data_IF_048220158266
#
_entry.id   IF_048220158266
#
_cell.length_a   1.000
_cell.length_b   1.000
_cell.length_c   1.000
_cell.angle_alpha   90.00
_cell.angle_beta   90.00
_cell.angle_gamma   90.00
#
_symmetry.space_group_name_H-M   'P 1'
#
loop_
_entity.id
_entity.type
_entity.pdbx_description
1 polymer ?
#
# COMPACT_ATOMS: atom_id res chain seq x y z
N UNK A 1 -4.60 -11.23 -27.93
CA UNK A 1 -3.54 -10.04 -28.01
C UNK A 1 -2.45 -11.23 -28.16
N UNK A 2 -1.02 -10.22 -28.26
CA UNK A 2 0.16 -11.14 -28.38
C UNK A 2 0.44 -10.62 -26.89
N UNK A 3 1.08 -11.90 -26.47
CA UNK A 3 2.10 -11.91 -25.15
C UNK A 3 3.02 -10.62 -25.16
N UNK A 4 3.39 -9.45 -25.02
CA UNK A 4 3.96 -8.79 -24.46
C UNK A 4 4.90 -8.62 -23.18
N UNK A 5 4.46 -9.78 -22.42
CA UNK A 5 5.05 -9.70 -21.03
C UNK A 5 6.42 -10.22 -20.98
N UNK A 6 7.59 -9.00 -20.96
CA UNK A 6 9.17 -9.07 -21.10
C UNK A 6 9.68 -9.27 -19.95
N UNK A 7 8.54 -9.32 -18.60
CA UNK A 7 9.32 -9.86 -17.35
C UNK A 7 9.55 -11.06 -17.08
N UNK A 8 10.55 -11.41 -16.91
CA UNK A 8 11.51 -13.05 -16.74
C UNK A 8 11.07 -13.24 -14.90
N UNK A 9 10.51 -13.64 -14.78
CA UNK A 9 9.98 -14.15 -13.59
C UNK A 9 10.21 -15.86 -12.73
N UNK A 10 11.24 -15.48 -12.04
CA UNK A 10 11.77 -16.75 -11.49
C UNK A 10 10.29 -17.83 -11.39
N UNK A 11 11.15 -19.00 -11.15
CA UNK A 11 10.41 -20.06 -10.59
C UNK A 11 9.61 -19.50 -9.35
N UNK A 12 9.76 -18.81 -8.19
CA UNK A 12 8.99 -18.67 -6.95
C UNK A 12 8.20 -18.00 -7.43
N UNK A 13 8.51 -16.47 -8.51
CA UNK A 13 7.44 -15.95 -8.40
C UNK A 13 6.67 -16.38 -9.39
N UNK A 14 6.93 -17.40 -10.75
CA UNK A 14 5.19 -18.06 -11.22
C UNK A 14 5.05 -18.53 -10.12
N UNK A 15 5.48 -19.42 -9.35
CA UNK A 15 4.43 -19.83 -8.52
C UNK A 15 3.56 -18.89 -7.50
N UNK A 16 4.14 -18.24 -7.17
CA UNK A 16 3.22 -16.87 -6.39
C UNK A 16 1.92 -16.78 -7.09
N UNK A 17 2.28 -16.01 -8.29
CA UNK A 17 1.31 -15.89 -9.65
C UNK A 17 0.22 -16.36 -9.16
N UNK A 18 0.56 -18.19 -9.63
CA UNK A 18 -0.01 -19.04 -10.37
C UNK A 18 -1.14 -19.49 -8.90
N UNK A 19 -0.56 -19.43 -7.81
CA UNK A 19 -1.18 -19.59 -6.33
C UNK A 19 -2.44 -18.30 -5.83
N UNK A 20 -1.53 -17.38 -5.88
CA UNK A 20 -2.33 -16.28 -6.00
C UNK A 20 -3.60 -16.00 -6.91
N UNK A 21 -3.03 -16.32 -8.42
CA UNK A 21 -3.98 -16.08 -9.43
C UNK A 21 -5.36 -16.95 -9.05
N UNK A 22 -5.21 -18.19 -8.86
CA UNK A 22 -6.49 -19.25 -8.40
C UNK A 22 -7.13 -18.93 -7.69
N UNK A 23 -6.35 -18.11 -6.31
CA UNK A 23 -7.36 -17.26 -5.18
C UNK A 23 -8.74 -16.66 -5.65
N UNK A 24 -8.13 -15.76 -6.51
CA UNK A 24 -8.19 -14.25 -7.16
C UNK A 24 -9.45 -14.69 -8.40
N UNK A 25 -9.06 -16.15 -9.43
CA UNK A 25 -10.09 -16.44 -9.85
C UNK A 25 -11.30 -16.33 -9.48
N UNK A 26 -11.76 -16.94 -8.01
CA UNK A 26 -12.93 -16.82 -6.85
C UNK A 26 -13.67 -15.85 -6.81
N UNK A 27 -13.40 -14.46 -7.14
CA UNK A 27 -13.67 -13.37 -7.15
C UNK A 27 -13.88 -12.66 -8.02
N UNK A 28 -14.85 -12.55 -8.82
CA UNK A 28 -15.20 -11.72 -10.30
C UNK A 28 -15.27 -10.02 -10.30
N UNK A 29 -15.41 -9.80 -11.03
CA UNK A 29 -15.86 -8.05 -11.27
C UNK A 29 -16.65 -7.86 -10.24
N UNK A 30 -18.01 -8.37 -10.43
CA UNK A 30 -18.94 -7.87 -9.59
C UNK A 30 -18.78 -8.07 -8.24
N UNK A 31 -18.28 -9.29 -7.47
CA UNK A 31 -17.82 -9.09 -6.60
C UNK A 31 -16.76 -7.87 -5.61
N UNK A 32 -16.10 -7.57 -6.93
CA UNK A 32 -15.05 -6.03 -6.21
C UNK A 32 -16.00 -4.84 -6.59
N UNK A 33 -16.96 -4.88 -7.46
CA UNK A 33 -18.04 -4.09 -7.44
C UNK A 33 -19.09 -3.55 -6.33
N UNK A 34 -19.48 -4.48 -6.07
CA UNK A 34 -21.00 -4.74 -5.18
C UNK A 34 -19.54 -4.06 -4.03
N UNK A 35 -18.40 -4.19 -3.49
CA UNK A 35 -18.35 -4.17 -2.20
C UNK A 35 -17.47 -2.72 -2.43
N UNK A 36 -16.73 -1.92 -3.66
CA UNK A 36 -16.53 -0.93 -3.29
C UNK A 36 -17.68 0.00 -3.18
N UNK A 37 -19.24 -0.22 -3.49
CA UNK A 37 -19.95 0.46 -3.64
C UNK A 37 -20.64 0.63 -2.75
N UNK A 38 -20.88 -0.47 -1.59
CA UNK A 38 -21.35 -0.66 -0.23
C UNK A 38 -20.23 0.41 0.99
N UNK A 39 -18.97 -0.06 0.73
CA UNK A 39 -17.81 0.42 1.24
C UNK A 39 -17.68 -0.58 2.41
N UNK A 40 -17.83 -1.98 2.06
CA UNK A 40 -17.78 -2.85 2.94
C UNK A 40 -15.79 -3.88 2.61
N UNK A 41 -15.32 -4.18 3.75
CA UNK A 41 -14.42 -4.76 3.38
C UNK A 41 -14.29 -6.04 3.18
N UNK A 42 -13.43 -7.21 2.23
CA UNK A 42 -13.80 -8.13 1.41
C UNK A 42 -13.30 -9.19 2.57
N UNK A 43 -13.98 -9.41 3.38
CA UNK A 43 -13.08 -10.18 4.31
C UNK A 43 -13.06 -11.81 3.67
N UNK A 44 -14.11 -12.22 3.05
CA UNK A 44 -14.15 -13.66 2.07
C UNK A 44 -12.51 -13.82 1.21
N UNK A 45 -12.54 -12.75 0.65
CA UNK A 45 -10.98 -12.65 -0.24
C UNK A 45 -9.89 -12.86 0.88
N UNK A 46 -10.00 -11.89 1.83
CA UNK A 46 -9.03 -11.49 2.95
C UNK A 46 -8.63 -12.53 3.03
N UNK A 47 -9.40 -13.53 4.07
CA UNK A 47 -9.33 -15.16 4.66
C UNK A 47 -9.07 -15.89 3.97
N UNK A 48 -9.43 -16.09 2.67
CA UNK A 48 -8.79 -17.17 1.47
C UNK A 48 -7.46 -16.68 1.60
N UNK A 49 -6.82 -15.52 1.60
CA UNK A 49 -5.72 -15.26 1.04
C UNK A 49 -4.86 -15.80 2.69
N UNK A 50 -5.84 -15.53 3.81
CA UNK A 50 -4.88 -15.86 5.11
C UNK A 50 -5.00 -17.45 5.35
N UNK A 51 -5.57 -18.04 5.07
CA UNK A 51 -5.93 -19.15 4.87
C UNK A 51 -4.85 -19.89 4.44
N UNK A 52 -4.49 -19.76 3.21
CA UNK A 52 -2.69 -19.80 2.35
C UNK A 52 -1.65 -19.57 2.63
N UNK A 53 -1.74 -18.66 4.45
CA UNK A 53 -0.69 -18.25 4.53
C UNK A 53 0.12 -16.76 3.79
N UNK A 54 -0.69 -16.21 2.80
CA UNK A 54 -0.19 -15.41 1.97
C UNK A 54 0.08 -13.75 3.07
N UNK A 55 -0.93 -13.74 3.82
CA UNK A 55 -0.56 -12.51 4.65
C UNK A 55 0.89 -12.55 5.30
N UNK A 56 1.26 -13.66 5.60
CA UNK A 56 2.55 -13.76 5.90
C UNK A 56 3.95 -13.71 5.10
N UNK A 57 3.46 -13.84 3.85
CA UNK A 57 4.35 -13.70 2.41
C UNK A 57 5.59 -12.94 3.32
N UNK A 58 6.22 -12.26 3.72
CA UNK A 58 7.59 -11.61 4.28
C UNK A 58 7.80 -11.93 5.59
N UNK A 59 6.92 -12.80 6.36
CA UNK A 59 7.32 -12.84 7.96
C UNK A 59 8.34 -14.07 7.57
N UNK A 60 9.56 -14.19 8.48
CA UNK A 60 10.21 -15.50 8.85
C UNK A 60 9.37 -16.72 8.82
N UNK A 61 10.20 -17.64 8.17
CA UNK A 61 9.26 -18.93 8.87
C UNK A 61 9.50 -19.42 10.32
N UNK A 62 10.58 -19.51 10.89
CA UNK A 62 10.69 -19.23 12.27
C UNK A 62 9.35 -19.30 12.87
N UNK A 63 8.49 -17.87 12.59
CA UNK A 63 7.16 -17.48 12.89
C UNK A 63 6.27 -17.42 11.94
N UNK A 64 6.30 -18.94 11.33
CA UNK A 64 5.22 -19.76 10.25
C UNK A 64 5.06 -19.07 9.26
N UNK A 65 5.44 -17.70 9.03
CA UNK A 65 5.72 -17.00 7.53
C UNK A 65 6.35 -18.10 6.37
N UNK A 66 6.33 -17.12 5.70
CA UNK A 66 6.57 -17.87 3.97
C UNK A 66 8.21 -17.44 3.69
N UNK A 67 8.91 -16.30 4.47
CA UNK A 67 10.29 -16.27 4.71
C UNK A 67 10.77 -15.67 2.73
N UNK A 68 9.47 -15.04 2.36
CA UNK A 68 9.61 -14.19 0.70
C UNK A 68 10.39 -13.08 1.06
N UNK A 69 10.96 -12.82 0.11
CA UNK A 69 11.40 -11.78 -0.28
C UNK A 69 10.39 -10.54 -0.79
N UNK A 70 10.52 -9.73 -0.97
CA UNK A 70 10.04 -8.02 -1.75
C UNK A 70 9.74 -8.68 -3.42
N UNK A 71 10.53 -8.91 -3.45
CA UNK A 71 10.17 -10.07 -4.90
C UNK A 71 9.26 -10.97 -5.02
N UNK A 72 9.07 -11.89 -4.71
CA UNK A 72 7.29 -12.60 -4.38
C UNK A 72 6.57 -11.21 -3.91
N UNK A 73 6.38 -10.87 -3.10
CA UNK A 73 5.24 -9.84 -2.67
C UNK A 73 5.03 -8.80 -3.98
N UNK A 74 6.21 -8.22 -4.61
CA UNK A 74 5.72 -7.47 -5.60
C UNK A 74 5.20 -8.56 -7.01
N UNK A 75 5.26 -10.01 -6.76
CA UNK A 75 4.70 -10.70 -7.74
C UNK A 75 3.17 -10.96 -7.05
N UNK A 76 3.02 -11.30 -6.32
CA UNK A 76 1.46 -11.35 -5.68
C UNK A 76 0.97 -10.47 -5.30
N UNK A 77 1.13 -9.38 -5.49
CA UNK A 77 0.06 -7.69 -5.21
C UNK A 77 0.22 -7.17 -6.53
N UNK A 78 1.13 -7.58 -7.42
CA UNK A 78 0.75 -7.75 -9.48
C UNK A 78 -0.85 -8.09 -9.64
N UNK A 79 -0.23 -9.48 -8.71
CA UNK A 79 -1.21 -10.28 -9.75
C UNK A 79 -2.57 -10.58 -9.09
N UNK A 80 -2.84 -9.74 -7.56
CA UNK A 80 -4.31 -8.64 -6.81
C UNK A 80 -4.48 -8.28 -7.80
N UNK A 81 -3.67 -7.09 -7.97
CA UNK A 81 -4.39 -5.80 -8.15
C UNK A 81 -4.94 -6.09 -10.17
N UNK A 82 -3.97 -7.32 -10.97
CA UNK A 82 -4.39 -7.25 -12.31
C UNK A 82 -5.87 -8.55 -12.45
N UNK A 83 -5.97 -9.15 -11.20
CA UNK A 83 -7.24 -9.55 -10.93
C UNK A 83 -8.44 -9.55 -11.41
N UNK A 84 -8.97 -7.88 -11.44
CA UNK A 84 -9.59 -7.53 -11.63
C UNK A 84 -10.25 -7.06 -10.19
N UNK A 85 -9.49 -7.13 -8.85
CA UNK A 85 -9.72 -6.53 -8.03
C UNK A 85 -9.24 -5.18 -7.73
N UNK A 86 -8.29 -4.30 -9.04
CA UNK A 86 -7.88 -3.31 -8.75
C UNK A 86 -6.87 -3.10 -7.90
N UNK A 87 -6.51 -1.92 -7.69
CA UNK A 87 -5.50 -1.10 -6.05
C UNK A 87 -6.47 -1.37 -5.18
N UNK A 88 -7.33 -1.01 -4.88
CA UNK A 88 -8.32 -1.10 -4.18
C UNK A 88 -8.55 -2.56 -3.15
N UNK A 89 -8.54 -3.78 -3.93
CA UNK A 89 -8.50 -5.17 -3.73
C UNK A 89 -6.93 -5.44 -3.40
N UNK A 90 -6.02 -5.12 -4.03
CA UNK A 90 -4.74 -4.90 -3.43
C UNK A 90 -4.11 -4.32 -1.64
N UNK A 91 -5.04 -3.00 -1.82
CA UNK A 91 -5.14 -2.35 -0.65
C UNK A 91 -5.30 -2.92 0.77
N UNK A 92 -6.42 -4.39 0.37
CA UNK A 92 -6.93 -4.48 1.41
C UNK A 92 -5.74 -5.42 2.25
N UNK A 93 -4.94 -6.32 1.75
CA UNK A 93 -3.90 -6.71 2.53
C UNK A 93 -2.87 -6.68 2.55
N UNK A 94 -2.50 -5.15 1.61
CA UNK A 94 -0.72 -4.42 1.63
C UNK A 94 -0.62 -4.18 2.74
N UNK A 95 -1.22 -3.41 3.56
CA UNK A 95 -0.94 -3.38 5.25
C UNK A 95 -0.15 -4.36 6.11
N UNK A 96 -1.35 -5.88 5.99
CA UNK A 96 -0.84 -7.20 6.53
C UNK A 96 0.54 -7.49 6.27
N UNK A 97 1.20 -7.15 5.35
CA UNK A 97 2.46 -7.87 4.47
C UNK A 97 3.75 -6.66 5.18
N UNK A 98 3.64 -5.34 5.37
CA UNK A 98 4.89 -4.50 5.64
C UNK A 98 4.34 -4.08 6.80
N UNK A 99 3.17 -3.91 7.80
CA UNK A 99 2.92 -3.10 9.37
C UNK A 99 3.49 -4.05 10.16
N UNK A 100 3.69 -5.54 9.68
CA UNK A 100 4.76 -6.33 10.50
C UNK A 100 6.26 -6.27 10.39
N UNK A 101 6.59 -5.54 9.57
CA UNK A 101 8.05 -5.06 9.49
C UNK A 101 8.87 -4.54 10.33
N UNK A 102 8.50 -3.37 11.19
CA UNK A 102 8.91 -3.15 12.62
C UNK A 102 9.25 -3.91 13.54
N UNK A 103 7.97 -4.73 13.79
CA UNK A 103 8.05 -5.63 14.60
C UNK A 103 8.85 -7.21 14.32
N UNK A 104 9.03 -7.15 13.15
CA UNK A 104 9.98 -8.45 12.73
C UNK A 104 11.54 -7.78 13.32
N UNK A 105 11.98 -6.43 12.49
CA UNK A 105 13.16 -5.87 12.58
C UNK A 105 13.78 -5.73 14.01
N UNK A 106 12.62 -5.13 14.48
CA UNK A 106 13.55 -4.23 16.08
C UNK A 106 12.48 -4.63 17.23
N UNK A 107 11.21 -5.42 17.15
CA UNK A 107 10.42 -5.88 18.30
C UNK A 107 11.01 -6.78 19.23
N UNK A 108 11.00 -6.98 20.58
CA UNK A 108 11.57 -7.70 21.94
C UNK A 108 11.44 -8.87 21.13
N UNK A 109 12.46 -10.22 21.38
CA UNK A 109 11.96 -11.04 20.92
C UNK A 109 10.82 -11.99 21.70
N UNK A 110 10.11 -11.12 22.91
CA UNK A 110 9.01 -12.07 23.62
C UNK A 110 7.87 -11.35 22.36
N UNK A 111 7.87 -10.14 22.27
CA UNK A 111 7.07 -9.70 21.53
C UNK A 111 6.67 -10.22 20.06
N UNK A 112 7.70 -10.96 19.70
CA UNK A 112 7.84 -11.17 18.35
C UNK A 112 7.45 -12.87 18.25
N UNK A 113 7.69 -13.69 19.41
CA UNK A 113 7.37 -14.81 19.10
C UNK A 113 5.81 -14.89 20.52
N UNK A 114 4.96 -14.06 20.57
CA UNK A 114 3.86 -13.98 21.18
C UNK A 114 2.91 -13.95 19.65
N UNK A 115 3.24 -12.60 19.09
CA UNK A 115 2.67 -11.95 18.18
C UNK A 115 2.56 -12.67 16.35
N UNK A 116 4.07 -12.98 16.30
CA UNK A 116 4.51 -13.16 14.57
C UNK A 116 3.50 -14.34 14.34
N UNK A 117 3.54 -15.58 14.74
CA UNK A 117 2.88 -16.78 14.56
C UNK A 117 1.30 -16.57 14.46
N UNK A 118 1.23 -15.43 15.16
CA UNK A 118 -0.64 -15.55 15.26
C UNK A 118 -0.75 -14.54 13.87
N UNK A 119 -0.35 -13.77 13.51
CA UNK A 119 0.05 -12.82 12.37
C UNK A 119 0.15 -13.71 10.95
N UNK A 120 1.13 -14.90 11.13
CA UNK A 120 1.25 -15.56 10.26
C UNK A 120 0.27 -16.64 9.75
N UNK A 121 -0.17 -17.15 10.97
CA UNK A 121 -1.86 -17.88 11.11
C UNK A 121 -3.10 -17.02 10.04
N UNK A 122 -2.97 -15.70 10.61
CA UNK A 122 -4.07 -14.87 10.54
C UNK A 122 -5.14 -14.79 12.02
N UNK A 123 -4.57 -15.59 12.93
CA UNK A 123 -5.07 -15.14 14.01
C UNK A 123 -4.90 -14.05 14.69
N UNK A 124 -4.58 -13.04 13.96
CA UNK A 124 -4.28 -12.05 14.56
C UNK A 124 -3.32 -11.01 13.49
N UNK A 125 -4.26 -9.61 13.24
CA UNK A 125 -4.59 -8.90 12.35
C UNK A 125 -3.65 -7.35 12.43
N UNK A 126 -1.92 -6.85 11.90
CA UNK A 126 -1.32 -5.85 12.35
C UNK A 126 -1.85 -5.06 10.65
N UNK A 127 -3.05 -4.61 10.41
CA UNK A 127 -3.06 -3.87 9.00
C UNK A 127 -3.56 -2.50 9.07
N UNK A 128 -3.19 -1.70 10.49
CA UNK A 128 -2.94 -0.53 10.44
C UNK A 128 -1.62 0.07 10.81
N UNK A 129 -1.76 1.16 10.64
CA UNK A 129 0.00 2.65 10.44
C UNK A 129 -0.95 4.02 10.61
N UNK A 130 -0.57 4.28 12.14
CA UNK A 130 -1.11 5.51 12.15
C UNK A 130 0.62 6.55 12.50
N UNK A 131 0.68 7.21 11.47
CA UNK A 131 1.64 8.25 11.27
C UNK A 131 1.69 9.51 11.05
N UNK A 132 0.29 9.78 9.70
CA UNK A 132 -0.07 11.16 9.24
C UNK A 132 -0.79 11.63 10.73
N UNK A 133 -0.65 13.05 10.43
CA UNK A 133 -1.52 14.15 11.30
C UNK A 133 -2.48 15.31 11.05
N UNK A 134 -3.25 15.54 10.67
CA UNK A 134 -3.78 17.21 10.04
C UNK A 134 -2.81 18.07 9.45
N UNK A 135 -1.93 18.19 10.54
CA UNK A 135 -0.33 19.46 10.09
C UNK A 135 0.67 18.75 9.74
N UNK A 136 0.42 16.96 9.60
CA UNK A 136 2.09 16.32 9.73
C UNK A 136 1.69 15.54 8.14
N UNK A 137 1.63 15.54 7.16
CA UNK A 137 1.81 14.55 6.27
C UNK A 137 2.82 14.31 5.28
N UNK A 138 3.19 15.37 4.42
CA UNK A 138 4.55 14.78 3.69
C UNK A 138 5.70 15.96 4.54
N UNK A 139 5.31 16.44 5.81
CA UNK A 139 6.26 16.74 6.82
C UNK A 139 6.16 15.84 8.14
N UNK A 140 6.35 14.73 7.68
CA UNK A 140 6.29 13.14 8.86
C UNK A 140 7.23 13.66 9.97
N UNK A 141 7.82 14.06 10.16
CA UNK A 141 8.85 14.45 11.13
C UNK A 141 8.42 15.88 11.74
N UNK A 142 7.05 16.40 11.45
CA UNK A 142 6.58 17.55 12.40
C UNK A 142 5.19 16.93 13.06
N UNK A 143 4.90 15.85 13.50
CA UNK A 143 4.26 14.94 14.42
C UNK A 143 4.19 15.45 15.77
N UNK A 144 2.76 15.81 16.19
CA UNK A 144 2.48 16.38 17.40
C UNK A 144 2.09 15.34 18.31
N UNK A 145 1.67 13.99 18.15
CA UNK A 145 1.19 13.03 19.11
C UNK A 145 1.84 13.20 19.91
N UNK A 146 1.61 13.10 21.37
CA UNK A 146 2.80 12.60 22.37
C UNK A 146 2.60 11.31 23.02
N UNK A 147 3.34 10.69 23.62
CA UNK A 147 4.02 9.04 24.42
C UNK A 147 4.93 9.85 25.56
N UNK A 148 3.95 10.39 26.74
CA UNK A 148 4.69 10.68 27.96
C UNK A 148 4.70 9.39 28.84
N UNK A 149 5.74 8.68 29.42
CA UNK A 149 5.82 7.82 30.23
C UNK A 149 5.91 8.16 31.56
N UNK A 150 4.85 6.84 32.17
CA UNK A 150 4.33 7.09 33.48
C UNK A 150 4.70 5.71 33.80
N UNK A 151 5.51 5.59 34.28
CA UNK A 151 5.99 4.00 35.39
C UNK A 151 6.21 2.81 34.18
N UNK A 152 5.66 2.18 33.88
CA UNK A 152 5.74 0.29 33.00
C UNK A 152 4.71 1.02 32.08
N UNK A 153 3.93 2.07 31.36
CA UNK A 153 3.02 1.97 30.49
C UNK A 153 3.48 3.63 30.04
N UNK A 154 3.60 3.80 28.53
CA UNK A 154 2.96 5.54 27.96
C UNK A 154 1.56 5.93 27.81
N UNK A 155 1.35 7.15 28.02
CA UNK A 155 -0.17 8.13 28.10
C UNK A 155 0.39 8.68 26.46
N UNK A 156 -0.33 8.27 26.00
CA UNK A 156 -0.52 9.05 24.61
C UNK A 156 -2.27 9.56 24.46
N UNK A 157 -1.26 11.01 23.76
CA UNK A 157 -2.54 11.65 23.52
C UNK A 157 -2.27 12.87 22.05
N UNK A 158 -3.06 12.77 20.93
CA UNK A 158 -2.68 13.69 19.75
C UNK A 158 -4.44 12.56 19.07
N UNK A 159 -4.12 13.06 17.75
CA UNK A 159 -4.62 13.05 16.68
C UNK A 159 -3.97 12.75 14.93
N UNK A 160 -4.36 11.25 14.78
CA UNK A 160 -3.76 10.94 13.41
C UNK A 160 -4.76 11.12 12.74
N UNK A 161 -5.01 11.55 11.09
CA UNK A 161 -5.30 11.17 9.97
C UNK A 161 -5.47 9.89 8.74
N UNK A 162 -5.94 9.64 8.27
CA UNK A 162 -6.01 8.68 6.97
C UNK A 162 -4.77 7.12 7.66
N UNK A 163 -5.91 6.59 9.24
CA UNK A 163 -5.23 5.38 9.46
C UNK A 163 -6.54 4.19 9.13
N UNK A 164 -5.85 4.22 8.01
CA UNK A 164 -6.74 2.81 7.66
C UNK A 164 -6.36 1.71 7.87
N UNK A 165 -8.23 0.91 8.43
CA UNK A 165 -8.03 -0.17 7.78
C UNK A 165 -8.33 -0.73 9.58
N UNK A 166 -8.24 -0.22 10.33
CA UNK A 166 -8.19 0.23 12.23
C UNK A 166 -9.43 -0.70 12.54
N UNK A 167 -10.59 -0.43 11.62
CA UNK A 167 -11.76 -1.11 11.68
C UNK A 167 -11.67 -2.57 11.43
N UNK A 168 -10.90 -2.80 11.20
CA UNK A 168 -11.05 -4.57 10.70
C UNK A 168 -9.22 -5.67 11.30
N UNK A 169 -8.63 -4.45 12.14
CA UNK A 169 -7.19 -5.12 12.89
C UNK A 169 -7.27 -4.89 14.11
N UNK A 170 -6.56 -5.67 14.86
CA UNK A 170 -6.34 -6.41 16.07
C UNK A 170 -4.99 -4.93 17.36
N UNK A 171 -4.59 -5.10 15.78
CA UNK A 171 -3.19 -4.63 16.44
C UNK A 171 -3.14 -3.30 15.16
N UNK A 172 -2.61 -1.97 15.99
CA UNK A 172 -2.03 -0.91 15.00
C UNK A 172 -0.63 -0.33 15.92
N UNK A 173 0.56 -0.21 14.20
CA UNK A 173 1.63 0.36 14.75
C UNK A 173 1.32 1.89 14.55
N UNK A 174 1.56 2.74 15.52
CA UNK A 174 1.49 3.76 16.04
C UNK A 174 2.75 4.33 16.11
N UNK A 175 2.89 5.84 15.58
CA UNK A 175 3.78 7.02 15.26
C UNK A 175 3.53 7.70 16.48
N UNK A 176 4.25 8.15 17.73
CA UNK A 176 4.27 9.11 18.30
C UNK A 176 5.81 10.06 19.11
N UNK A 177 5.37 10.89 19.53
CA UNK A 177 6.50 11.50 20.06
C UNK A 177 6.98 11.32 21.51
N UNK A 178 7.67 10.75 21.58
CA UNK A 178 8.63 10.63 23.60
C UNK A 178 9.10 11.59 23.91
N UNK A 179 9.92 12.69 22.79
CA UNK A 179 11.05 13.88 23.04
C UNK A 179 10.20 15.21 22.33
N UNK A 180 10.24 16.08 22.87
CA UNK A 180 9.40 17.42 22.22
C UNK A 180 10.43 17.57 20.94
N UNK A 181 10.03 18.10 19.96
CA UNK A 181 10.53 18.77 18.79
C UNK A 181 11.53 19.08 19.43
N UNK A 182 11.55 20.25 20.00
CA UNK A 182 12.48 21.74 19.96
C UNK A 182 13.33 20.98 21.23
N UNK A 183 13.69 20.23 21.65
CA UNK A 183 14.17 19.24 22.96
C UNK A 183 15.41 18.35 21.94
N UNK A 184 14.77 18.35 20.49
CA UNK A 184 16.07 17.05 19.89
C UNK A 184 17.14 17.93 18.69
N UNK A 185 17.74 17.60 18.81
CA UNK A 185 19.16 17.73 17.46
C UNK A 185 18.56 18.03 15.87
N UNK A 186 17.87 16.61 16.00
CA UNK A 186 17.47 16.35 14.50
C UNK A 186 16.13 15.96 14.43
N UNK A 187 15.38 16.97 13.44
CA UNK A 187 13.82 16.29 13.02
C UNK A 187 13.51 15.13 13.23
N UNK A 188 14.47 14.10 12.61
CA UNK A 188 13.99 12.91 12.97
C UNK A 188 14.36 11.99 13.99
N UNK A 189 14.54 12.81 15.19
CA UNK A 189 14.82 12.22 16.36
C UNK A 189 13.33 12.53 17.40
N UNK A 190 13.33 11.75 18.68
CA UNK A 190 12.13 11.82 19.46
C UNK A 190 10.68 11.31 18.87
N UNK A 191 11.23 10.54 17.91
CA UNK A 191 9.87 9.92 17.89
C UNK A 191 10.11 8.89 18.20
N UNK A 192 8.87 7.77 18.54
CA UNK A 192 8.86 5.97 19.18
C UNK A 192 7.51 5.43 18.04
N UNK A 193 8.04 4.08 18.19
CA UNK A 193 6.79 3.10 17.81
C UNK A 193 6.40 2.39 18.56
N UNK A 194 4.84 2.11 18.93
CA UNK A 194 4.04 1.62 19.64
C UNK A 194 3.31 0.40 19.38
N UNK A 195 2.94 -0.98 19.72
CA UNK A 195 2.38 -1.48 19.37
C UNK A 195 0.90 -1.27 20.16
N UNK A 196 -0.42 -0.86 19.25
CA UNK A 196 -1.53 -0.78 20.42
C UNK A 196 -2.41 -1.76 19.86
N UNK A 197 -2.10 -2.00 21.06
CA UNK A 197 -4.12 -3.47 21.11
C UNK A 197 -5.29 -2.46 21.27
N UNK A 198 -6.23 -2.34 19.96
CA UNK A 198 -6.78 -1.68 19.31
C UNK A 198 -8.37 -1.77 20.37
N UNK A 199 -8.90 -3.41 20.54
CA UNK A 199 -9.62 -3.49 21.74
C UNK A 199 -9.63 -2.81 22.87
N UNK A 200 -8.29 -2.99 23.82
CA UNK A 200 -8.32 -2.62 24.49
C UNK A 200 -8.31 -1.06 25.02
N UNK A 201 -8.00 -0.11 23.85
CA UNK A 201 -8.20 1.01 23.09
C UNK A 201 -9.58 1.62 23.37
N UNK A 202 -10.25 1.01 22.93
CA UNK A 202 -11.88 0.73 22.48
C UNK A 202 -12.75 0.91 24.16
N UNK A 203 -12.48 -0.12 24.50
CA UNK A 203 -13.04 -0.83 26.24
C UNK A 203 -12.60 0.31 26.71
N UNK A 204 -11.54 0.88 27.12
CA UNK A 204 -10.83 2.16 27.95
C UNK A 204 -11.40 3.40 27.54
N UNK A 205 -12.40 3.44 26.35
CA UNK A 205 -12.48 4.80 26.06
C UNK A 205 -11.77 6.01 25.24
N UNK A 206 -10.51 5.65 25.08
CA UNK A 206 -9.23 6.05 24.81
C UNK A 206 -9.08 6.24 23.65
N UNK A 207 -9.90 5.51 22.55
CA UNK A 207 -9.69 5.75 20.91
C UNK A 207 -11.00 6.19 20.48
N UNK A 208 -11.25 7.32 19.72
CA UNK A 208 -12.21 7.66 18.68
C UNK A 208 -11.72 7.67 17.80
N UNK A 209 -12.96 6.78 17.02
CA UNK A 209 -12.99 6.49 15.31
C UNK A 209 -14.01 7.95 14.62
N UNK A 210 -13.16 8.83 13.50
CA UNK A 210 -14.40 8.99 12.53
C UNK A 210 -13.70 9.24 11.08
N UNK A 211 -14.70 8.29 10.68
CA UNK A 211 -14.20 7.53 8.79
C UNK A 211 -14.29 8.45 8.23
N UNK A 212 -13.69 8.84 7.51
CA UNK A 212 -13.34 9.54 6.04
C UNK A 212 -14.33 9.55 4.85
N UNK A 213 -15.11 10.05 4.46
CA UNK A 213 -15.40 9.99 3.29
C UNK A 213 -15.06 10.31 2.04
N UNK A 214 -14.34 9.13 1.35
CA UNK A 214 -13.47 9.59 0.24
C UNK A 214 -14.20 8.88 -1.05
N UNK A 215 -13.28 9.28 -2.31
CA UNK A 215 -13.96 8.68 -3.36
C UNK A 215 -13.04 7.84 -4.00
N UNK A 216 -12.09 7.01 -3.79
CA UNK A 216 -11.52 6.11 -3.75
C UNK A 216 -11.13 5.17 -2.94
N UNK A 217 -10.82 3.79 -3.27
CA UNK A 217 -10.95 2.78 -2.27
C UNK A 217 -11.85 2.62 -0.74
N UNK A 218 -13.05 2.22 -1.80
CA UNK A 218 -14.37 1.98 -1.33
C UNK A 218 -14.24 0.59 -0.43
N UNK A 219 -13.65 -0.10 -0.69
CA UNK A 219 -13.17 -1.41 0.22
C UNK A 219 -12.01 -1.32 1.57
N UNK A 220 -11.92 -0.03 1.35
CA UNK A 220 -10.47 0.11 2.48
C UNK A 220 -11.31 1.84 3.28
N UNK A 221 -11.90 1.56 4.63
CA UNK A 221 -11.69 2.20 5.14
C UNK A 221 -10.27 2.89 6.04
N UNK A 222 -11.05 4.82 6.25
CA UNK A 222 -10.05 5.25 6.70
C UNK A 222 -10.33 6.38 7.70
N UNK A 223 -9.56 6.46 8.87
CA UNK A 223 -10.25 7.08 10.39
C UNK A 223 -9.38 8.47 10.47
N UNK A 224 -9.69 9.23 10.89
CA UNK A 224 -9.22 10.11 11.86
C UNK A 224 -9.75 9.36 13.28
N UNK A 225 -8.18 9.32 13.77
CA UNK A 225 -8.34 8.95 14.77
C UNK A 225 -7.63 9.76 16.29
N UNK A 226 -8.68 9.82 17.47
CA UNK A 226 -8.53 11.16 18.23
C UNK A 226 -7.85 9.58 19.34
N UNK A 227 -6.82 10.10 20.00
CA UNK A 227 -6.24 8.96 21.23
C UNK A 227 -6.44 10.35 22.48
N UNK A 228 -6.94 9.85 23.38
CA UNK A 228 -7.19 10.85 24.67
C UNK A 228 -6.53 9.64 25.70
N UNK A 229 -5.66 10.06 26.46
CA UNK A 229 -5.39 9.11 27.38
C UNK A 229 -5.18 7.17 27.60
N UNK A 230 -4.68 7.23 25.72
CA UNK A 230 -4.65 5.67 25.32
C UNK A 230 -3.35 5.37 26.52
N UNK A 231 -3.51 4.30 26.98
CA UNK A 231 -2.47 3.60 27.99
C UNK A 231 -1.73 2.53 27.29
N UNK A 232 -0.64 2.27 26.58
CA UNK A 232 0.39 1.69 25.98
C UNK A 232 1.32 1.12 26.81
N UNK A 233 1.72 -0.31 27.26
CA UNK A 233 2.30 -0.60 28.22
C UNK A 233 3.90 -0.23 27.15
N UNK A 234 4.52 -0.36 28.45
CA UNK A 234 5.65 -0.29 27.94
C UNK A 234 6.87 -1.15 26.79
N UNK A 235 6.52 -2.56 27.26
CA UNK A 235 6.75 -3.52 26.50
C UNK A 235 6.44 -3.75 25.10
N UNK A 236 5.27 -2.61 24.72
CA UNK A 236 4.95 -2.47 23.26
C UNK A 236 5.50 -1.51 22.78
N UNK A 237 6.31 -0.79 23.47
CA UNK A 237 7.31 0.43 22.65
C UNK A 237 8.14 -0.95 21.60
N UNK A 238 8.22 -0.57 20.09
CA UNK A 238 8.98 -1.10 18.83
C UNK A 238 10.26 -0.52 18.60
N UNK A 239 11.59 -1.21 19.03
CA UNK A 239 12.63 -0.74 18.89
C UNK A 239 13.49 -0.61 20.00
N UNK A 240 13.79 1.07 19.77
CA UNK A 240 14.51 1.86 20.56
C UNK A 240 13.45 3.48 20.39
N UNK A 241 13.52 3.72 21.84
CA UNK A 241 12.84 4.81 22.50
C UNK A 241 13.40 5.64 21.57
N UNK A 242 12.74 7.27 21.03
CA UNK A 242 13.08 8.26 20.07
C UNK A 242 13.61 7.82 18.93
N UNK A 243 13.95 6.63 18.28
CA UNK A 243 14.67 6.32 16.48
C UNK A 243 13.49 5.80 16.10
N UNK A 244 12.09 5.93 16.38
CA UNK A 244 10.95 5.56 15.50
C UNK A 244 11.26 5.76 14.53
N UNK A 245 11.62 7.14 13.66
CA UNK A 245 11.70 7.51 12.62
C UNK A 245 12.28 6.90 11.55
N UNK A 246 13.65 6.68 12.13
CA UNK A 246 14.64 5.50 11.21
C UNK A 246 13.71 4.40 10.70
N UNK A 247 13.45 3.58 11.92
CA UNK A 247 12.70 2.13 11.86
C UNK A 247 11.29 2.22 11.29
N UNK A 248 11.00 2.72 10.97
CA UNK A 248 9.48 3.22 9.67
C UNK A 248 10.14 3.32 8.49
N UNK A 249 11.37 4.26 8.37
CA UNK A 249 12.10 4.17 7.26
C UNK A 249 12.79 3.55 6.48
N UNK A 250 12.66 2.16 7.04
CA UNK A 250 13.58 0.90 6.52
C UNK A 250 12.55 0.21 5.93
N UNK A 251 11.23 0.31 5.94
CA UNK A 251 10.35 -0.37 5.48
C UNK A 251 10.13 0.15 4.47
N UNK A 252 9.90 1.27 4.31
CA UNK A 252 9.11 2.33 3.27
C UNK A 252 9.91 2.12 1.65
N UNK A 253 10.77 1.96 1.31
CA UNK A 253 11.58 0.96 -0.09
C UNK A 253 10.69 0.03 -0.36
N UNK A 254 10.72 -1.01 0.36
CA UNK A 254 9.93 -2.21 0.11
C UNK A 254 8.52 -1.88 -0.29
N UNK A 255 7.97 -0.89 0.70
CA UNK A 255 6.62 -0.83 0.19
C UNK A 255 6.07 -0.03 -1.10
N UNK A 256 6.94 1.53 -1.34
CA UNK A 256 6.78 1.62 -2.74
C UNK A 256 6.80 0.86 -3.85
N UNK A 257 8.22 -0.40 -3.51
CA UNK A 257 8.07 -0.95 -4.59
C UNK A 257 6.47 -1.87 -4.72
N UNK A 258 6.16 -2.27 -4.16
CA UNK A 258 4.69 -3.34 -4.19
C UNK A 258 3.56 -2.51 -4.35
N UNK A 259 3.66 -0.99 -3.57
CA UNK A 259 2.80 0.12 -4.34
C UNK A 259 2.94 0.15 -6.08
N UNK A 260 4.29 0.28 -6.59
CA UNK A 260 4.52 0.67 -7.78
C UNK A 260 3.91 -0.79 -8.52
N UNK A 261 3.67 -1.78 -7.94
CA UNK A 261 3.64 -3.00 -8.67
C UNK A 261 1.65 -3.08 -8.84
N UNK A 262 1.16 -3.00 -7.93
CA UNK A 262 0.01 -2.91 -7.82
C UNK A 262 -0.93 -2.02 -8.84
N UNK A 263 0.12 -0.63 -8.79
CA UNK A 263 -0.20 0.17 -9.55
C UNK A 263 -0.09 -0.47 -11.17
N UNK A 264 0.66 -0.79 -10.99
CA UNK A 264 0.62 -1.76 -12.61
C UNK A 264 -0.62 -2.37 -12.89
N UNK A 265 -0.30 -2.98 -12.07
CA UNK A 265 -1.57 -4.51 -12.26
C UNK A 265 -2.85 -3.73 -12.66
N UNK A 266 -3.32 -2.56 -11.50
CA UNK A 266 -4.44 -1.89 -12.15
C UNK A 266 -4.18 -1.03 -13.19
N UNK A 267 -3.03 -0.86 -13.93
CA UNK A 267 -3.46 -0.06 -15.82
C UNK A 267 -3.19 -0.86 -16.66
N UNK A 268 -2.99 -2.12 -16.18
CA UNK A 268 -2.90 -3.47 -17.14
C UNK A 268 -4.37 -3.29 -17.71
N UNK A 269 -5.30 -3.54 -16.21
CA UNK A 269 -6.67 -4.31 -16.19
C UNK A 269 -7.49 -3.21 -16.49
N UNK A 270 -7.19 -1.51 -16.79
CA UNK A 270 -7.77 -0.97 -17.31
C UNK A 270 -7.60 -0.33 -18.63
N UNK A 271 -6.41 -0.88 -19.18
CA UNK A 271 -5.78 -1.03 -20.60
C UNK A 271 -6.79 -1.89 -21.46
N UNK A 272 -6.85 -3.60 -20.46
CA UNK A 272 -7.75 -4.36 -20.95
C UNK A 272 -9.02 -3.88 -21.25
N UNK A 273 -9.91 -3.01 -20.34
CA UNK A 273 -11.22 -2.82 -20.14
C UNK A 273 -11.40 -2.17 -21.59
N UNK A 274 -10.84 -1.29 -21.68
CA UNK A 274 -10.61 0.08 -22.70
C UNK A 274 -10.16 -0.84 -23.81
N UNK A 275 -9.60 -2.00 -24.33
CA UNK A 275 -9.04 -2.74 -25.46
C UNK A 275 -10.31 -3.63 -25.61
N UNK A 276 -11.20 -4.17 -25.01
CA UNK A 276 -11.73 -5.04 -24.92
C UNK A 276 -13.49 -4.72 -25.71
N UNK A 277 -13.64 -3.32 -24.74
CA UNK A 277 -15.01 -2.04 -25.42
C UNK A 277 -14.32 -1.68 -26.44
N UNK A 278 -13.11 -1.30 -27.15
CA UNK A 278 -12.85 -0.48 -28.79
C UNK A 278 -13.27 -1.89 -29.22
N UNK A 279 -13.24 -2.93 -29.28
CA UNK A 279 -13.15 -4.16 -30.28
C UNK A 279 -14.96 -4.40 -30.19
N UNK A 280 -15.48 -4.41 -29.04
CA UNK A 280 -16.85 -4.39 -29.28
C UNK A 280 -17.71 -3.72 -29.98
N UNK A 281 -17.40 -2.36 -29.02
CA UNK A 281 -18.10 -0.78 -29.60
C UNK A 281 -18.28 -0.54 -31.18
N UNK A 282 -18.99 -0.76 -31.78
CA UNK A 282 -19.31 0.24 -32.90
C UNK A 282 -20.09 1.56 -32.88
N UNK A 283 -19.27 2.36 -34.00
CA UNK A 283 -20.22 3.97 -34.20
C UNK A 283 -19.73 3.67 -35.84
N UNK A 284 -20.46 4.57 -36.03
CA UNK A 284 -20.93 4.70 -38.00
C UNK A 284 -20.24 3.38 -38.38
N UNK A 285 -21.05 2.21 -37.82
CA UNK A 285 -20.80 0.81 -38.51
C UNK A 285 -19.47 0.69 -38.63
N UNK A 286 -18.73 0.82 -37.62
CA UNK A 286 -17.50 -0.17 -37.60
C UNK A 286 -17.10 0.23 -35.89
N UNK A 287 -16.23 -0.55 -35.40
CA UNK A 287 -15.58 -0.66 -33.77
C UNK A 287 -15.15 0.30 -34.01
N UNK A 288 -14.92 0.98 -32.90
CA UNK A 288 -14.14 2.33 -32.58
C UNK A 288 -12.72 2.33 -32.48
N UNK A 289 -12.72 0.90 -31.75
CA UNK A 289 -10.62 0.57 -32.27
C UNK A 289 -10.22 1.09 -33.11
N UNK A 290 -10.72 1.16 -34.70
CA UNK A 290 -10.24 1.03 -35.59
C UNK A 290 -10.21 2.69 -35.84
N UNK A 291 -10.56 3.82 -34.90
CA UNK A 291 -9.72 5.15 -35.35
C UNK A 291 -8.34 5.09 -34.18
N UNK A 292 -7.88 5.97 -34.67
CA UNK A 292 -6.64 6.09 -34.02
C UNK A 292 -6.35 6.83 -32.84
N UNK A 293 -7.37 7.89 -32.43
CA UNK A 293 -7.49 8.50 -31.27
C UNK A 293 -8.30 7.52 -30.03
N UNK A 294 -8.75 6.38 -30.38
CA UNK A 294 -9.03 5.41 -29.36
C UNK A 294 -7.29 4.89 -29.27
N UNK A 295 -7.08 3.93 -30.54
CA UNK A 295 -6.04 3.33 -30.44
C UNK A 295 -4.29 3.59 -29.70
N UNK A 296 -4.18 4.83 -30.04
CA UNK A 296 -2.89 5.41 -29.77
C UNK A 296 -3.26 6.22 -27.95
N UNK A 297 -4.50 6.24 -27.53
CA UNK A 297 -4.12 6.47 -26.33
C UNK A 297 -4.03 5.19 -25.16
N UNK A 298 -4.45 4.04 -25.42
CA UNK A 298 -4.41 2.87 -25.00
C UNK A 298 -2.96 2.33 -25.02
N UNK A 299 -2.69 2.25 -26.83
CA UNK A 299 -1.32 1.70 -26.80
C UNK A 299 0.38 2.38 -26.28
N UNK A 300 0.33 3.91 -26.15
CA UNK A 300 1.01 4.62 -25.10
C UNK A 300 0.57 4.05 -23.75
N UNK A 301 -0.28 4.03 -23.32
CA UNK A 301 -0.58 3.98 -22.07
C UNK A 301 0.00 2.33 -21.59
N UNK A 302 -0.25 1.46 -22.14
CA UNK A 302 0.67 -0.03 -22.62
C UNK A 302 2.01 0.28 -22.48
N UNK A 303 2.58 0.91 -23.86
CA UNK A 303 3.75 0.76 -23.86
C UNK A 303 4.73 1.38 -22.09
N UNK A 304 4.00 2.90 -21.87
CA UNK A 304 4.55 3.08 -20.53
C UNK A 304 4.20 2.23 -19.20
N UNK A 305 2.88 0.84 -19.35
CA UNK A 305 2.70 0.70 -18.18
C UNK A 305 4.16 -1.05 -18.12
N UNK A 306 4.41 -0.95 -19.31
CA UNK A 306 5.60 -2.37 -19.53
C UNK A 306 7.04 -1.70 -19.11
N UNK A 307 6.90 -0.57 -19.04
CA UNK A 307 8.17 0.17 -19.15
C UNK A 307 8.36 0.05 -17.62
N UNK A 308 7.31 0.72 -17.17
CA UNK A 308 6.91 1.20 -15.61
C UNK A 308 7.12 -0.74 -14.82
N UNK A 309 6.51 -1.39 -15.47
CA UNK A 309 6.37 -2.97 -14.91
C UNK A 309 7.78 -3.83 -14.60
N UNK A 310 8.79 -3.39 -16.41
CA UNK A 310 10.58 -3.72 -16.17
C UNK A 310 10.88 -3.29 -15.04
N UNK A 311 10.73 -1.57 -14.98
CA UNK A 311 11.23 -0.88 -13.57
C UNK A 311 11.33 -1.70 -12.40
N UNK A 312 9.85 -2.03 -12.01
CA UNK A 312 9.45 -2.31 -10.53
C UNK A 312 9.68 -3.79 -10.61
N UNK A 313 10.04 -4.56 -11.23
CA UNK A 313 10.56 -5.90 -11.03
C UNK A 313 11.93 -5.99 -11.04
N UNK A 314 12.47 -4.99 -12.31
CA UNK A 314 14.23 -4.92 -11.86
C UNK A 314 14.77 -4.24 -10.59
N UNK A 315 13.68 -3.23 -9.73
CA UNK A 315 14.08 -2.72 -8.68
C UNK A 315 14.41 -3.31 -7.74
N UNK A 316 13.03 -4.33 -7.41
CA UNK A 316 12.51 -5.48 -6.43
C UNK A 316 13.73 -6.68 -6.15
N UNK A 317 14.27 -6.90 -7.05
CA UNK A 317 15.45 -7.59 -7.12
C UNK A 317 16.94 -7.15 -6.54
N UNK A 318 17.26 -5.23 -5.91
CA UNK A 318 17.69 -4.94 -5.09
C UNK A 318 17.66 -4.55 -4.20
N UNK A 319 16.25 -4.51 -3.58
CA UNK A 319 16.19 -4.34 -2.25
C UNK A 319 17.02 -4.74 -1.19
N UNK A 320 17.68 -6.03 -1.10
CA UNK A 320 19.02 -6.62 -0.48
C UNK A 320 20.22 -5.92 -0.42
N UNK A 321 20.12 -5.09 -1.12
CA UNK A 321 21.54 -4.29 -1.67
C UNK A 321 21.58 -3.27 -0.23
N UNK A 322 23.28 -3.16 0.19
CA UNK A 322 23.96 -2.71 1.11
C UNK A 322 23.38 -0.80 0.87
N UNK A 323 23.53 -0.48 -0.24
CA UNK A 323 23.67 0.94 -0.74
C UNK A 323 21.78 1.51 -0.22
N UNK A 324 21.62 1.77 0.66
CA UNK A 324 19.80 2.39 0.75
C UNK A 324 19.07 3.12 0.03
N UNK A 325 20.73 4.08 -0.13
CA UNK A 325 20.03 5.29 -1.10
C UNK A 325 19.94 4.87 -2.49
N UNK A 326 20.54 3.93 -2.82
CA UNK A 326 20.49 3.52 -4.07
C UNK A 326 18.94 2.77 -4.22
N UNK A 327 18.75 1.74 -3.52
CA UNK A 327 17.71 1.35 -2.92
C UNK A 327 16.22 2.02 -3.29
N UNK A 328 16.64 3.57 -2.37
CA UNK A 328 15.84 4.47 -2.48
C UNK A 328 15.18 5.29 -3.69
N UNK A 329 16.59 5.02 -4.54
CA UNK A 329 16.41 5.82 -6.02
C UNK A 329 15.81 5.05 -6.57
N UNK A 330 16.19 3.85 -6.72
CA UNK A 330 14.95 2.70 -7.59
C UNK A 330 13.50 3.06 -7.48
N UNK A 331 13.14 2.58 -5.70
CA UNK A 331 11.90 2.50 -5.24
C UNK A 331 11.02 3.99 -5.62
N UNK A 332 11.64 4.84 -5.49
CA UNK A 332 11.03 6.29 -5.67
C UNK A 332 10.54 6.83 -7.47
N UNK A 333 11.43 5.84 -7.94
CA UNK A 333 11.73 5.66 -9.44
C UNK A 333 10.31 4.90 -10.41
N UNK A 334 10.32 3.21 -9.45
CA UNK A 334 9.26 2.56 -9.76
C UNK A 334 7.88 3.39 -9.84
N UNK A 335 7.78 3.79 -8.30
CA UNK A 335 6.39 4.31 -7.84
C UNK A 335 6.03 5.77 -8.92
N UNK A 336 7.26 6.69 -8.93
CA UNK A 336 7.08 7.30 -9.79
C UNK A 336 6.22 7.14 -11.39
N UNK A 337 6.99 5.79 -11.96
CA UNK A 337 7.04 5.58 -13.50
C UNK A 337 5.47 4.98 -13.79
N UNK A 338 5.05 4.08 -12.07
CA UNK A 338 3.87 3.56 -11.73
C UNK A 338 2.61 4.68 -11.78
N UNK A 339 2.83 5.07 -11.32
CA UNK A 339 1.37 5.94 -10.71
C UNK A 339 1.18 6.88 -12.46
N UNK A 340 2.07 7.24 -12.81
CA UNK A 340 2.35 7.99 -13.99
C UNK A 340 1.36 7.36 -15.53
N UNK A 341 1.94 6.26 -15.44
CA UNK A 341 1.36 5.24 -16.41
C UNK A 341 -0.12 4.63 -16.38
N UNK A 342 -0.23 4.48 -14.76
CA UNK A 342 -1.33 4.00 -14.80
C UNK A 342 -2.87 4.89 -14.61
N UNK A 343 -1.99 5.89 -14.16
CA UNK A 343 -3.53 7.23 -14.53
C UNK A 343 -3.47 7.67 -15.75
N UNK A 344 -2.50 7.82 -16.33
CA UNK A 344 -2.93 7.65 -18.07
C UNK A 344 -3.56 6.64 -18.73
N UNK A 345 -3.30 5.63 -18.38
CA UNK A 345 -4.06 4.51 -19.07
C UNK A 345 -4.96 4.54 -18.41
N UNK A 346 -5.76 4.31 -17.35
CA UNK A 346 -7.00 4.27 -16.61
C UNK A 346 -7.88 5.68 -17.71
N UNK A 347 -7.71 6.67 -17.44
CA UNK A 347 -8.02 8.07 -18.13
C UNK A 347 -8.25 7.55 -19.59
N UNK A 348 -7.50 7.34 -20.38
CA UNK A 348 -8.08 6.68 -21.57
C UNK A 348 -8.75 5.33 -21.93
N UNK A 349 -9.10 4.62 -20.86
CA UNK A 349 -9.70 3.79 -20.81
C UNK A 349 -11.60 4.36 -20.25
N UNK A 350 -11.56 5.21 -19.09
CA UNK A 350 -12.40 6.03 -19.27
C UNK A 350 -13.11 6.88 -20.66
N UNK A 351 -11.66 7.32 -20.90
CA UNK A 351 -12.58 8.50 -22.52
C UNK A 351 -13.19 7.19 -23.73
N UNK A 352 -12.02 5.96 -23.89
CA UNK A 352 -12.75 4.72 -24.78
C UNK A 352 -13.75 4.98 -24.60
N UNK A 353 -14.55 4.44 -23.02
CA UNK A 353 -15.88 4.19 -23.09
C UNK A 353 -16.70 5.00 -23.17
N UNK A 354 -16.46 6.26 -23.19
CA UNK A 354 -17.23 7.93 -23.54
C UNK A 354 -17.89 7.94 -22.30
N UNK A 355 -19.66 7.87 -22.08
CA UNK A 355 -20.37 8.62 -21.42
C UNK A 355 -20.44 7.25 -20.28
N UNK A 356 -20.32 5.54 -21.01
CA UNK A 356 -20.41 4.37 -20.17
C UNK A 356 -18.98 4.51 -19.78
N UNK A 357 -18.38 5.00 -19.80
CA UNK A 357 -16.50 5.37 -18.54
C UNK A 357 -17.34 6.21 -17.02
N UNK A 358 -18.26 6.70 -16.71
CA UNK A 358 -18.27 7.34 -15.61
C UNK A 358 -19.82 6.26 -15.16
N UNK A 359 -20.38 5.11 -15.36
CA UNK A 359 -20.84 4.39 -15.19
C UNK A 359 -20.45 3.20 -14.53
N UNK A 360 -20.59 3.07 -13.33
CA UNK A 360 -19.98 2.08 -12.56
C UNK A 360 -20.23 0.75 -12.87
N UNK A 361 -21.01 -0.06 -13.88
CA UNK A 361 -21.08 -1.17 -14.00
C UNK A 361 -20.42 -1.25 -14.87
N UNK A 362 -19.18 -0.51 -15.75
CA UNK A 362 -17.99 -0.83 -17.07
C UNK A 362 -16.65 -1.11 -16.17
N UNK A 363 -16.63 -0.79 -14.24
CA UNK A 363 -15.54 -0.74 -13.69
C UNK A 363 -14.50 0.52 -13.76
N UNK A 364 -14.49 0.95 -14.77
CA UNK A 364 -13.10 1.95 -15.40
C UNK A 364 -12.90 3.09 -14.78
N UNK A 365 -14.21 3.76 -13.89
CA UNK A 365 -14.23 4.72 -13.45
C UNK A 365 -13.42 4.61 -12.25
N UNK A 366 -13.77 3.23 -11.84
CA UNK A 366 -13.67 2.96 -10.38
C UNK A 366 -11.79 2.91 -10.85
N UNK A 367 -11.21 2.27 -11.27
CA UNK A 367 -9.75 1.89 -11.80
C UNK A 367 -9.38 3.54 -12.09
N UNK A 368 -9.62 4.48 -12.48
CA UNK A 368 -9.63 5.93 -12.40
C UNK A 368 -9.33 6.54 -10.88
N UNK A 369 -10.55 6.73 -10.72
CA UNK A 369 -10.59 6.89 -8.92
C UNK A 369 -9.21 6.49 -7.91
N UNK A 370 -8.90 5.02 -8.53
CA UNK A 370 -7.91 4.40 -7.46
C UNK A 370 -6.23 4.76 -8.37
N UNK A 371 -6.52 4.80 -9.83
CA UNK A 371 -5.22 5.49 -9.92
C UNK A 371 -5.13 6.92 -9.71
N UNK A 372 -5.95 7.45 -9.66
CA UNK A 372 -5.24 9.02 -8.86
C UNK A 372 -5.04 9.00 -7.70
N UNK A 373 -5.70 7.96 -6.68
CA UNK A 373 -4.91 7.58 -5.19
C UNK A 373 -3.40 7.24 -5.58
N UNK A 374 -2.97 6.34 -6.44
CA UNK A 374 -1.75 6.13 -6.17
C UNK A 374 -0.37 7.18 -6.67
N UNK A 375 -0.55 7.97 -7.02
CA UNK A 375 -0.26 9.05 -7.10
C UNK A 375 -0.01 10.09 -6.18
N UNK A 376 -0.54 9.68 -4.65
CA UNK A 376 -0.57 10.55 -3.35
C UNK A 376 0.15 9.70 -2.04
N UNK A 377 -0.26 8.19 -2.40
CA UNK A 377 0.25 7.67 -1.50
C UNK A 377 1.13 6.08 -2.04
N UNK A 378 1.90 5.64 -1.22
CA UNK A 378 2.30 6.38 0.17
C UNK A 378 3.18 7.33 0.14
N UNK A 379 3.88 8.40 -0.70
CA UNK A 379 4.64 9.26 -0.93
C UNK A 379 4.27 10.08 -2.32
N UNK A 380 3.98 11.12 -1.96
CA UNK A 380 3.56 11.72 -3.07
C UNK A 380 4.30 11.72 -4.60
N UNK A 381 4.13 12.09 -5.56
CA UNK A 381 5.01 12.52 -7.07
C UNK A 381 6.10 12.83 -6.48
N UNK A 382 5.54 14.19 -6.15
CA UNK A 382 6.64 15.61 -5.96
C UNK A 382 7.55 15.02 -4.73
N UNK A 383 7.37 14.26 -3.60
CA UNK A 383 8.62 13.96 -3.02
C UNK A 383 9.27 12.73 -3.57
N UNK A 384 8.98 11.94 -4.20
CA UNK A 384 9.44 10.74 -4.87
C UNK A 384 10.70 11.48 -6.04
N UNK A 385 9.75 12.81 -6.61
CA UNK A 385 11.00 13.53 -7.47
C UNK A 385 12.15 14.36 -6.92
N UNK A 386 11.55 15.12 -5.73
CA UNK A 386 12.55 15.59 -4.62
C UNK A 386 13.65 14.44 -4.47
N UNK A 387 13.57 13.26 -3.87
CA UNK A 387 14.40 12.33 -3.65
C UNK A 387 15.46 12.13 -4.94
N UNK A 388 14.78 12.25 -5.94
CA UNK A 388 15.75 11.79 -7.06
C UNK A 388 16.38 12.92 -7.64
N UNK A 389 16.10 14.04 -7.43
CA UNK A 389 16.61 15.36 -7.37
C UNK A 389 17.77 16.14 -6.75
N UNK A 390 17.86 15.29 -5.68
CA UNK A 390 18.31 15.88 -4.84
C UNK A 390 19.39 14.46 -4.23
N UNK A 391 19.64 13.03 -4.62
CA UNK A 391 20.05 11.76 -4.41
C UNK A 391 21.04 11.53 -5.30
N UNK A 392 20.23 11.84 -6.62
CA UNK A 392 20.29 10.94 -7.70
C UNK A 392 20.90 12.34 -8.61
N UNK A 393 20.44 12.83 -9.12
CA UNK A 393 21.09 14.05 -10.18
C UNK A 393 21.97 15.29 -9.42
N UNK A 394 22.24 15.26 -7.57
CA UNK A 394 22.99 16.29 -6.77
C UNK A 394 22.50 17.56 -6.99
N UNK A 395 21.03 17.25 -7.05
CA UNK A 395 20.38 18.90 -7.10
C UNK A 395 20.62 19.49 -5.78
N UNK A 396 20.19 20.75 -5.30
CA UNK A 396 20.38 21.33 -4.33
C UNK A 396 18.90 21.04 -4.04
N UNK A 397 18.97 20.74 -2.26
CA UNK A 397 17.57 20.76 -1.29
C UNK A 397 16.85 21.82 -1.53
N UNK A 398 15.73 21.66 -1.34
CA UNK A 398 14.25 22.87 -1.98
C UNK A 398 13.86 23.24 -0.64
N UNK A 399 14.05 22.45 0.49
CA UNK A 399 13.24 22.78 1.90
C UNK A 399 14.11 21.98 2.85
#
# INVERSE_FOLDING_TARGET
MVATDTVQLTDRQRSVRDAVGDICDEFDAAYWREHDAEGEYPHDFVNALAEEGWLGVLLPEEYGGKGYSTEEAVAMMYTIARSGAGFSGAQTVHAAIYNSAPLVNYGSEELKSDLLPRVASGDAWIQCFSLTEPKAGSESTAIETEAVRDGDEYVINGEKLWTSRIDVSDYLVLAARTTPREEVEKKTEGVSLFLVDIERGHEAGSLDLEEIDKTASGVVSSFRVTYDDLRVPADRLIGVEDEGFYQVLDGLNEERLVIAAETVGLGELAVEKGVDYANEREVFGRAIGQNQAIQHPLAAGHARLQAAKQFTFAAAKRTGDEDRKAVGAWANTAKYLAAEAAFEAADAAVQTHGGRGIDRAYDVERYLREARLTRLVPVTQELALNYLGENVLGLPRSY
#
